data_IF_524077951602
#
_entry.id   IF_524077951602
#
_cell.length_a   1.000
_cell.length_b   1.000
_cell.length_c   1.000
_cell.angle_alpha   90.00
_cell.angle_beta   90.00
_cell.angle_gamma   90.00
#
_symmetry.space_group_name_H-M   'P 1'
#
loop_
_entity.id
_entity.type
_entity.pdbx_description
1 polymer ?
#
# COMPACT_ATOMS: atom_id res chain seq x y z
N UNK A 1 -8.46 -4.57 18.63
CA UNK A 1 -7.28 -6.08 17.91
C UNK A 1 -6.93 -5.22 16.71
N UNK A 2 -7.41 -4.38 15.69
CA UNK A 2 -6.99 -3.65 14.66
C UNK A 2 -6.26 -2.17 15.07
N UNK A 3 -6.02 -1.33 16.28
CA UNK A 3 -5.27 -0.71 16.50
C UNK A 3 -3.82 -1.51 17.03
N UNK A 4 -3.82 -2.16 17.80
CA UNK A 4 -3.30 -3.09 18.10
C UNK A 4 -2.00 -4.04 17.47
N UNK A 5 -2.20 -4.54 16.24
CA UNK A 5 -2.20 -5.19 14.96
C UNK A 5 -1.30 -4.08 14.64
N UNK A 6 -1.75 -2.79 14.21
CA UNK A 6 -1.39 -1.31 13.43
C UNK A 6 0.02 -1.06 13.88
N UNK A 7 -0.04 -0.78 15.61
CA UNK A 7 0.81 -0.65 16.14
C UNK A 7 1.64 -1.26 16.08
N UNK A 8 1.51 -2.72 16.54
CA UNK A 8 2.74 -3.31 16.27
C UNK A 8 3.73 -3.58 15.53
N UNK A 9 3.06 -3.82 13.98
CA UNK A 9 3.38 -3.84 12.74
C UNK A 9 4.41 -2.20 12.23
N UNK A 10 4.12 -1.55 12.66
CA UNK A 10 4.46 -0.09 12.82
C UNK A 10 5.85 -0.34 13.52
N UNK A 11 5.53 -0.66 14.73
CA UNK A 11 7.15 -1.03 15.43
C UNK A 11 7.67 -2.05 15.02
N UNK A 12 7.51 -2.72 14.23
CA UNK A 12 8.72 -4.05 13.87
C UNK A 12 8.92 -3.30 12.16
N UNK A 13 8.30 -2.60 11.81
CA UNK A 13 8.86 -1.42 10.54
C UNK A 13 10.43 -0.82 10.77
N UNK A 14 10.01 -0.57 11.67
CA UNK A 14 11.02 0.52 12.64
C UNK A 14 13.05 -0.10 12.41
N UNK A 15 12.71 -1.55 12.44
CA UNK A 15 13.73 -2.30 12.61
C UNK A 15 14.49 -2.23 11.92
N UNK A 16 14.29 -2.34 10.64
CA UNK A 16 15.34 -2.06 9.03
C UNK A 16 16.05 -0.87 9.28
N UNK A 17 15.19 0.09 9.74
CA UNK A 17 15.11 1.84 9.27
C UNK A 17 16.65 2.10 10.96
N UNK A 18 16.19 1.09 11.76
CA UNK A 18 17.35 2.04 12.87
C UNK A 18 18.43 0.98 12.52
N UNK A 19 18.87 -0.31 12.39
CA UNK A 19 19.91 -1.44 11.58
C UNK A 19 20.97 -0.72 10.52
N UNK A 20 20.07 -0.12 10.05
CA UNK A 20 20.80 0.63 8.29
C UNK A 20 21.21 1.90 9.17
N UNK A 21 21.06 2.49 9.97
CA UNK A 21 21.08 4.38 10.60
C UNK A 21 20.67 5.32 9.70
N UNK A 22 19.46 4.99 9.41
CA UNK A 22 18.75 5.72 8.15
C UNK A 22 18.10 7.12 8.89
N UNK A 23 17.41 6.56 9.79
CA UNK A 23 17.09 7.66 10.94
C UNK A 23 18.08 7.81 11.75
N UNK A 24 17.52 9.33 12.39
CA UNK A 24 18.28 10.21 13.06
C UNK A 24 18.00 9.44 15.25
N UNK A 25 17.10 9.36 15.05
CA UNK A 25 16.32 8.54 16.18
C UNK A 25 15.46 7.48 15.84
N UNK A 26 15.28 6.51 17.30
CA UNK A 26 13.73 5.67 17.54
C UNK A 26 12.53 7.08 16.71
N UNK A 27 12.24 7.87 17.21
CA UNK A 27 10.86 8.80 17.28
C UNK A 27 10.77 8.80 15.60
N UNK A 28 12.43 8.72 14.97
CA UNK A 28 11.98 8.99 13.71
C UNK A 28 12.00 7.94 12.81
N UNK A 29 12.18 7.11 13.54
CA UNK A 29 12.15 5.77 12.47
C UNK A 29 10.81 5.30 12.77
N UNK A 30 10.08 5.20 13.99
CA UNK A 30 8.52 5.25 14.08
C UNK A 30 7.86 6.03 13.43
N UNK A 31 8.27 7.02 13.02
CA UNK A 31 7.24 8.48 12.64
C UNK A 31 7.08 7.89 11.08
N UNK A 32 8.65 7.27 10.44
CA UNK A 32 8.82 7.07 9.23
C UNK A 32 7.63 5.45 8.79
N UNK A 33 8.09 4.63 9.73
CA UNK A 33 7.56 3.23 9.57
C UNK A 33 5.53 3.41 9.47
N UNK A 34 5.23 4.31 10.60
CA UNK A 34 3.85 4.61 10.52
C UNK A 34 3.37 5.83 9.65
N UNK A 35 3.87 6.46 8.78
CA UNK A 35 3.76 7.34 7.65
C UNK A 35 4.01 6.17 6.48
N UNK A 36 4.64 5.41 6.52
CA UNK A 36 4.53 4.32 5.48
C UNK A 36 3.58 3.32 5.33
N UNK A 37 3.53 2.38 6.94
CA UNK A 37 2.19 1.69 6.82
C UNK A 37 0.84 2.44 6.33
N UNK A 38 0.50 3.23 6.96
CA UNK A 38 -0.64 4.78 7.19
C UNK A 38 -0.80 4.67 5.47
N UNK A 39 0.21 4.58 4.45
CA UNK A 39 0.43 5.04 3.47
C UNK A 39 0.29 6.69 3.45
N UNK A 40 0.53 7.17 4.45
CA UNK A 40 0.12 9.03 4.38
C UNK A 40 1.71 9.83 3.54
N UNK A 41 2.71 8.66 3.22
CA UNK A 41 4.26 9.14 2.38
C UNK A 41 5.14 10.27 3.04
N UNK A 42 4.63 10.94 4.11
CA UNK A 42 5.10 11.76 5.07
C UNK A 42 6.76 11.59 5.02
N UNK A 43 8.03 11.98 5.18
CA UNK A 43 9.13 11.32 5.30
C UNK A 43 10.01 13.12 6.26
N UNK A 44 10.72 11.77 7.27
CA UNK A 44 11.90 13.08 8.08
C UNK A 44 12.78 12.84 7.25
N UNK A 45 12.84 11.84 6.40
CA UNK A 45 14.37 11.66 5.71
C UNK A 45 14.97 12.85 4.26
N UNK A 46 15.80 13.92 4.65
CA UNK A 46 16.15 14.97 3.32
C UNK A 46 16.38 14.68 2.71
N UNK A 47 17.67 13.53 2.51
CA UNK A 47 18.53 13.10 1.60
C UNK A 47 17.84 11.58 1.09
N UNK A 48 17.04 11.28 0.39
CA UNK A 48 16.53 9.67 0.02
C UNK A 48 17.78 9.15 -0.73
N UNK A 49 18.51 10.22 -1.68
CA UNK A 49 19.93 9.48 -2.58
C UNK A 49 20.81 8.76 -1.71
N UNK A 50 21.25 9.50 -0.46
CA UNK A 50 21.92 9.19 0.16
C UNK A 50 21.53 7.28 1.13
N UNK A 51 20.75 6.99 0.86
CA UNK A 51 20.05 5.82 1.21
C UNK A 51 20.53 4.18 0.87
N UNK A 52 20.90 3.39 1.31
CA UNK A 52 20.74 2.14 1.15
C UNK A 52 19.43 1.67 0.25
N UNK A 53 20.29 1.37 -1.11
CA UNK A 53 18.82 0.76 -1.84
C UNK A 53 17.58 -0.27 -1.14
N UNK A 54 18.40 -1.24 -0.64
CA UNK A 54 17.10 -1.67 0.07
C UNK A 54 16.07 -1.11 1.19
N UNK A 55 16.88 -0.14 1.80
CA UNK A 55 16.11 0.50 2.58
C UNK A 55 15.05 1.33 2.04
N UNK A 56 15.04 2.02 0.76
CA UNK A 56 14.08 2.71 -0.25
C UNK A 56 13.25 1.44 -0.11
N UNK A 57 13.80 0.35 -0.84
CA UNK A 57 12.97 -1.02 -1.11
C UNK A 57 11.63 -1.04 -0.15
N UNK A 58 12.32 -1.22 0.69
CA UNK A 58 11.63 -1.62 2.65
C UNK A 58 10.50 -0.40 2.66
N UNK A 59 10.97 0.75 2.28
CA UNK A 59 10.12 1.70 2.92
C UNK A 59 8.45 1.76 2.03
N UNK A 60 9.11 2.02 0.63
CA UNK A 60 8.20 1.31 -0.25
C UNK A 60 7.23 0.29 -0.02
N UNK A 61 7.73 -0.83 0.35
CA UNK A 61 7.10 -1.72 0.78
C UNK A 61 5.98 -1.98 1.94
N UNK A 62 6.53 -0.86 2.92
CA UNK A 62 5.68 -1.18 3.91
C UNK A 62 4.55 -0.42 2.98
N UNK A 63 4.77 0.29 1.96
CA UNK A 63 3.43 1.16 1.57
C UNK A 63 2.19 0.35 0.72
N UNK A 64 2.83 -1.04 0.18
CA UNK A 64 2.28 -1.92 -0.27
C UNK A 64 1.70 -2.93 0.80
N UNK A 65 2.34 -2.83 1.88
CA UNK A 65 1.51 -3.63 2.81
C UNK A 65 0.80 -2.59 3.44
N UNK A 66 0.79 -1.55 3.22
CA UNK A 66 -0.14 -0.68 4.43
C UNK A 66 -1.21 -0.27 3.24
N UNK A 67 -1.36 -0.47 2.00
CA UNK A 67 -2.47 -0.33 0.77
C UNK A 67 -3.24 -1.41 1.14
N UNK A 68 -2.35 -2.42 1.34
CA UNK A 68 -2.78 -4.02 0.89
C UNK A 68 -3.84 -4.32 2.30
N UNK A 69 -3.66 -4.04 3.41
CA UNK A 69 -4.40 -3.68 5.11
C UNK A 69 -5.56 -3.06 4.83
N UNK A 70 -5.51 -1.98 4.05
CA UNK A 70 -6.76 -1.33 4.21
C UNK A 70 -7.79 -1.87 3.50
N UNK A 71 -7.07 -2.01 2.00
CA UNK A 71 -8.49 -3.02 1.80
C UNK A 71 -8.99 -4.45 2.05
N UNK A 72 -7.93 -4.97 2.71
CA UNK A 72 -8.92 -5.90 3.87
C UNK A 72 -9.60 -5.43 4.70
N UNK A 73 -9.01 -4.60 5.64
CA UNK A 73 -9.93 -4.24 6.64
C UNK A 73 -11.12 -3.23 5.81
N UNK A 74 -11.34 -2.63 4.36
CA UNK A 74 -12.72 -2.17 4.08
C UNK A 74 -13.25 -3.15 3.81
N UNK A 75 -13.12 -4.43 3.21
CA UNK A 75 -13.52 -5.62 3.56
C UNK A 75 -14.55 -5.79 4.26
N UNK A 76 -13.31 -6.35 5.34
CA UNK A 76 -14.07 -6.44 6.44
C UNK A 76 -14.97 -5.67 7.70
N UNK A 77 -15.34 -4.72 7.09
CA UNK A 77 -15.98 -3.44 8.06
C UNK A 77 -17.32 -3.19 7.25
N UNK A 78 -17.09 -3.33 6.17
CA UNK A 78 -18.15 -3.17 5.05
C UNK A 78 -19.69 -3.42 5.21
N UNK A 79 -19.79 -5.03 5.77
CA UNK A 79 -20.83 -5.71 5.80
C UNK A 79 -21.27 -5.43 7.51
N UNK A 80 -20.20 -4.73 8.37
CA UNK A 80 -20.68 -3.99 9.71
C UNK A 80 -21.37 -2.43 9.77
N UNK A 81 -20.92 -2.04 8.73
CA UNK A 81 -21.29 -0.94 8.31
C UNK A 81 -23.27 -0.62 7.44
N UNK A 82 -23.54 -2.35 7.32
CA UNK A 82 -24.60 -2.31 6.91
C UNK A 82 -24.53 -1.29 5.36
N UNK A 83 -23.81 -0.87 4.72
CA UNK A 83 -23.37 -0.32 3.24
C UNK A 83 -23.38 -1.32 2.66
N UNK A 84 -24.68 -1.92 1.80
CA UNK A 84 -24.88 -2.77 0.81
C UNK A 84 -25.88 -3.31 0.78
N UNK A 85 -26.43 -4.13 -0.50
CA UNK A 85 -27.46 -4.74 -0.54
C UNK A 85 -28.44 -5.59 0.64
N UNK A 86 -27.56 -5.98 1.86
CA UNK A 86 -27.51 -6.76 2.69
C UNK A 86 -28.58 -6.39 3.81
N UNK A 87 -29.23 -5.25 3.79
CA UNK A 87 -30.40 -4.82 4.53
C UNK A 87 -31.63 -5.22 4.12
N UNK A 88 -31.68 -5.50 2.89
CA UNK A 88 -33.31 -6.20 2.31
C UNK A 88 -32.70 -7.45 2.39
N UNK A 89 -31.58 -8.16 2.43
CA UNK A 89 -31.98 -9.86 2.37
C UNK A 89 -31.80 -10.20 3.98
N UNK A 90 -31.26 -9.53 4.90
CA UNK A 90 -31.74 -9.39 6.14
C UNK A 90 -32.81 -9.33 7.16
N UNK A 91 -33.94 -8.12 6.00
CA UNK A 91 -35.44 -8.57 6.35
C UNK A 91 -36.10 -9.88 5.95
N UNK A 92 -35.71 -10.14 4.99
CA UNK A 92 -36.10 -11.42 4.51
C UNK A 92 -35.97 -13.03 5.29
N UNK A 93 -34.53 -12.62 6.04
CA UNK A 93 -33.91 -14.17 6.96
C UNK A 93 -34.11 -13.93 8.33
N UNK A 94 -35.15 -14.71 9.00
CA UNK A 94 -35.51 -14.68 10.26
C UNK A 94 -34.65 -16.31 10.72
N UNK A 95 -33.84 -15.86 11.19
CA UNK A 95 -32.54 -16.81 11.52
C UNK A 95 -31.15 -16.35 12.00
N UNK A 96 -31.17 -16.85 13.70
CA UNK A 96 -30.04 -16.42 14.20
C UNK A 96 -28.66 -16.73 14.10
N UNK A 97 -27.85 -15.74 12.87
CA UNK A 97 -26.86 -16.43 12.37
C UNK A 97 -25.52 -15.79 13.54
N UNK A 98 -24.82 -16.19 13.78
CA UNK A 98 -23.33 -16.15 14.49
C UNK A 98 -22.64 -15.34 13.42
N UNK A 99 -21.81 -14.30 13.67
CA UNK A 99 -21.11 -13.68 12.62
C UNK A 99 -19.93 -14.37 11.85
N UNK A 100 -19.93 -15.50 11.56
CA UNK A 100 -19.28 -16.09 10.42
C UNK A 100 -18.81 -15.33 9.35
N UNK A 101 -17.83 -15.02 9.30
CA UNK A 101 -16.93 -14.57 7.72
C UNK A 101 -17.40 -15.70 6.49
N UNK A 102 -18.32 -15.24 5.97
CA UNK A 102 -19.32 -15.79 4.88
C UNK A 102 -18.16 -15.67 3.73
N UNK A 103 -18.17 -17.16 3.11
CA UNK A 103 -17.33 -17.41 1.99
C UNK A 103 -17.25 -16.72 1.04
N UNK A 104 -18.53 -15.68 0.51
CA UNK A 104 -18.33 -14.87 -0.10
C UNK A 104 -17.65 -13.38 -0.10
N UNK A 105 -17.24 -13.53 1.44
CA UNK A 105 -16.50 -12.05 1.96
C UNK A 105 -14.95 -12.64 1.52
N UNK A 106 -14.60 -14.14 1.84
CA UNK A 106 -13.42 -14.53 1.58
C UNK A 106 -13.11 -14.35 0.26
N UNK A 107 -13.73 -15.06 -0.71
CA UNK A 107 -13.80 -14.81 -2.44
C UNK A 107 -13.67 -13.41 -3.04
N UNK A 108 -14.09 -12.27 -2.37
CA UNK A 108 -14.33 -10.68 -2.73
C UNK A 108 -12.53 -10.09 -2.35
N UNK A 109 -12.49 -10.52 -0.75
CA UNK A 109 -11.00 -10.12 -0.44
C UNK A 109 -10.18 -10.69 -1.35
N UNK A 110 -10.10 -12.18 -1.78
CA UNK A 110 -9.16 -12.60 -2.50
C UNK A 110 -9.09 -12.43 -4.12
N UNK A 111 -9.96 -11.76 -4.48
CA UNK A 111 -10.03 -11.18 -5.81
C UNK A 111 -9.80 -9.66 -6.01
N UNK A 112 -10.18 -9.00 -4.98
CA UNK A 112 -9.36 -7.60 -4.60
C UNK A 112 -7.41 -7.95 -4.34
N UNK A 113 -7.41 -9.06 -3.42
CA UNK A 113 -6.16 -9.14 -3.34
C UNK A 113 -5.42 -9.30 -5.26
N UNK A 114 -5.75 -10.11 -6.16
CA UNK A 114 -5.33 -10.81 -6.97
C UNK A 114 -5.43 -9.34 -8.12
N UNK A 115 -6.30 -8.72 -7.69
CA UNK A 115 -6.23 -7.32 -8.49
C UNK A 115 -5.48 -6.38 -8.18
N UNK A 116 -5.04 -6.31 -7.10
CA UNK A 116 -3.77 -5.30 -6.29
C UNK A 116 -2.25 -5.82 -7.11
N UNK A 117 -2.43 -7.10 -6.97
CA UNK A 117 -1.07 -8.07 -7.09
C UNK A 117 -0.65 -7.47 -8.41
N UNK A 118 -2.21 -7.81 -9.51
CA UNK A 118 -2.27 -7.62 -11.04
C UNK A 118 -1.38 -6.42 -11.25
N UNK A 119 -2.08 -5.53 -10.73
CA UNK A 119 -1.87 -4.10 -11.12
C UNK A 119 -0.45 -3.50 -10.66
N UNK A 120 0.64 -3.99 -9.82
CA UNK A 120 1.85 -4.49 -9.41
C UNK A 120 2.68 -4.82 -10.17
N UNK A 121 2.19 -6.05 -10.34
CA UNK A 121 3.40 -6.70 -11.46
C UNK A 121 3.05 -5.87 -12.79
N UNK A 122 1.77 -5.16 -13.61
CA UNK A 122 1.51 -4.52 -14.44
C UNK A 122 2.50 -3.25 -14.38
N UNK A 123 2.25 -2.30 -13.40
CA UNK A 123 3.02 -1.18 -13.27
C UNK A 123 4.64 -1.13 -13.32
N UNK A 124 5.21 -2.51 -12.75
CA UNK A 124 6.30 -3.02 -12.47
C UNK A 124 7.15 -3.08 -14.07
N UNK A 125 6.38 -3.85 -14.75
CA UNK A 125 6.47 -4.49 -16.14
C UNK A 125 6.82 -3.11 -16.76
N UNK A 126 5.46 -1.96 -16.88
CA UNK A 126 5.84 -0.94 -17.61
C UNK A 126 6.81 -0.05 -17.33
N UNK A 127 7.02 0.29 -15.93
CA UNK A 127 7.99 0.79 -15.79
C UNK A 127 9.65 0.39 -16.03
N UNK A 128 9.48 -0.80 -16.09
CA UNK A 128 11.15 -1.85 -16.56
C UNK A 128 11.33 -1.63 -17.65
N UNK A 129 9.70 -2.05 -18.93
CA UNK A 129 9.74 -1.02 -20.09
C UNK A 129 9.87 0.46 -20.28
N UNK A 130 10.11 1.01 -19.76
CA UNK A 130 10.24 2.51 -19.64
C UNK A 130 11.95 3.03 -19.65
N UNK A 131 12.90 1.64 -18.79
CA UNK A 131 13.99 1.63 -18.86
C UNK A 131 14.58 2.09 -17.46
N UNK A 132 13.25 2.08 -16.69
CA UNK A 132 14.19 2.20 -15.26
C UNK A 132 14.29 1.17 -14.76
N UNK A 133 15.56 0.84 -13.83
CA UNK A 133 16.29 -0.13 -12.93
C UNK A 133 15.17 -1.02 -12.11
N UNK A 134 15.83 -2.06 -11.89
CA UNK A 134 15.11 -2.97 -11.55
C UNK A 134 14.22 -2.90 -9.65
N UNK A 135 15.07 -2.70 -9.05
CA UNK A 135 14.70 -2.01 -7.73
C UNK A 135 13.91 -0.46 -7.95
N UNK A 136 13.81 0.26 -8.46
CA UNK A 136 13.43 1.21 -8.59
C UNK A 136 11.83 1.39 -9.02
N UNK A 137 12.01 0.51 -10.49
CA UNK A 137 11.00 0.07 -10.77
C UNK A 137 9.80 -0.57 -9.81
N UNK A 138 10.63 -1.50 -9.25
CA UNK A 138 9.62 -2.42 -8.30
C UNK A 138 9.29 -1.41 -6.82
N UNK A 139 10.43 -0.25 -6.11
CA UNK A 139 9.82 0.75 -5.42
C UNK A 139 8.77 1.37 -5.80
N UNK A 140 8.83 1.79 -7.22
CA UNK A 140 7.47 2.83 -7.25
C UNK A 140 6.64 1.89 -7.73
N UNK A 141 6.18 1.12 -8.03
CA UNK A 141 5.12 -0.07 -8.38
C UNK A 141 4.44 -0.10 -6.67
N UNK A 142 5.34 -0.71 -5.95
CA UNK A 142 5.02 -0.70 -4.45
C UNK A 142 4.21 0.63 -3.88
N UNK A 143 4.73 1.68 -4.22
CA UNK A 143 4.31 3.01 -3.99
C UNK A 143 3.46 3.55 -4.19
N UNK A 144 3.49 3.10 -5.70
CA UNK A 144 2.04 4.19 -6.22
C UNK A 144 0.99 3.25 -5.48
N UNK A 145 0.95 1.93 -5.67
CA UNK A 145 -0.07 0.90 -5.63
C UNK A 145 -0.85 1.18 -4.26
N UNK A 146 0.28 0.75 -3.37
CA UNK A 146 -0.06 1.58 -2.29
C UNK A 146 -0.92 3.19 -2.19
N UNK A 147 -0.27 3.78 -2.80
CA UNK A 147 -1.03 5.42 -2.75
C UNK A 147 -0.75 6.27 -1.74
N UNK A 148 0.88 5.77 -1.48
CA UNK A 148 1.94 5.84 -0.47
C UNK A 148 2.16 7.47 -0.87
N UNK A 149 3.32 7.12 -1.89
CA UNK A 149 4.22 8.49 -2.53
C UNK A 149 5.90 8.51 -2.61
N UNK A 150 5.97 7.23 -1.46
CA UNK A 150 7.66 7.17 -1.49
C UNK A 150 8.53 7.10 -2.48
N UNK A 151 9.87 7.50 -2.43
CA UNK A 151 10.22 7.33 -4.31
C UNK A 151 11.74 7.41 -3.52
N UNK A 152 12.78 6.44 -4.67
CA UNK A 152 13.61 6.25 -4.54
C UNK A 152 15.08 7.21 -4.83
N UNK A 153 14.35 8.27 -5.02
CA UNK A 153 15.21 9.72 -5.40
C UNK A 153 14.41 11.14 -4.36
N UNK A 154 15.14 12.16 -4.33
CA UNK A 154 14.75 12.56 -3.35
C UNK A 154 13.85 13.83 -4.72
N UNK A 155 14.51 13.56 -5.47
CA UNK A 155 13.63 14.49 -7.21
C UNK A 155 12.60 13.34 -7.29
N UNK A 156 12.19 12.57 -7.15
CA UNK A 156 10.99 11.05 -7.13
C UNK A 156 10.80 11.17 -8.61
N UNK A 157 9.96 11.24 -9.44
CA UNK A 157 9.84 10.92 -10.94
C UNK A 157 10.51 11.49 -11.95
N UNK A 158 10.29 13.00 -11.51
CA UNK A 158 11.33 14.18 -12.12
C UNK A 158 12.90 13.77 -12.17
N UNK A 159 13.59 13.01 -11.88
CA UNK A 159 14.77 12.32 -11.48
C UNK A 159 14.71 11.38 -12.58
N UNK A 160 14.47 11.14 -13.49
CA UNK A 160 14.11 10.31 -14.84
C UNK A 160 13.80 10.78 -15.94
N UNK A 161 13.44 12.53 -16.15
CA UNK A 161 13.24 12.93 -17.09
C UNK A 161 12.67 12.26 -18.42
N UNK A 162 11.85 11.58 -17.85
CA UNK A 162 11.36 10.61 -19.01
C UNK A 162 9.52 11.09 -19.11
N UNK A 163 8.94 11.53 -19.91
CA UNK A 163 7.67 11.37 -20.33
C UNK A 163 6.92 10.31 -20.33
N UNK A 164 7.60 8.82 -20.57
CA UNK A 164 6.87 7.72 -20.40
C UNK A 164 6.41 7.16 -19.19
N UNK A 165 7.93 7.76 -18.26
CA UNK A 165 7.52 7.26 -16.92
C UNK A 165 6.51 8.03 -16.50
N UNK A 166 6.37 9.02 -16.70
CA UNK A 166 5.73 10.06 -16.31
C UNK A 166 4.27 9.95 -16.47
N UNK A 167 4.22 9.62 -17.37
CA UNK A 167 2.43 9.02 -18.03
C UNK A 167 1.82 7.31 -17.41
N UNK A 168 3.03 6.77 -17.39
CA UNK A 168 2.97 5.27 -16.89
C UNK A 168 2.76 5.64 -15.33
N UNK A 169 3.24 6.28 -14.78
CA UNK A 169 3.15 6.60 -13.15
C UNK A 169 1.20 7.21 -13.18
N UNK A 170 1.37 8.20 -13.53
CA UNK A 170 0.02 9.07 -13.67
C UNK A 170 -1.02 8.52 -13.79
N UNK A 171 -0.65 7.24 -14.56
CA UNK A 171 -1.99 6.60 -15.06
C UNK A 171 -2.36 5.08 -14.09
N UNK A 172 -1.23 4.63 -13.41
CA UNK A 172 -1.34 3.57 -12.58
C UNK A 172 -1.64 4.44 -11.06
N UNK A 173 -1.34 6.02 -10.86
CA UNK A 173 -1.83 6.68 -9.46
C UNK A 173 -3.54 6.56 -9.51
N UNK A 174 -3.88 6.49 -11.29
CA UNK A 174 -5.18 7.04 -11.05
C UNK A 174 -6.12 6.02 -10.59
N UNK A 175 -5.44 4.54 -11.46
CA UNK A 175 -6.03 3.11 -11.09
C UNK A 175 -6.54 3.08 -9.76
N UNK A 176 -4.94 3.11 -9.09
CA UNK A 176 -4.47 2.86 -7.76
C UNK A 176 -5.81 3.92 -6.97
N UNK A 177 -5.64 5.21 -7.16
CA UNK A 177 -7.20 5.76 -6.19
C UNK A 177 -8.61 5.62 -6.85
N UNK A 178 -8.48 4.30 -7.55
CA UNK A 178 -9.66 4.26 -7.69
C UNK A 178 -10.53 3.56 -6.67
N UNK A 179 -11.40 2.79 -6.08
CA UNK A 179 -12.24 2.18 -5.46
C UNK A 179 -12.27 0.73 -6.03
N UNK A 180 -10.83 -0.51 -5.79
CA UNK A 180 -10.75 -1.18 -6.44
C UNK A 180 -12.29 -2.17 -6.28
N UNK A 181 -13.47 -2.18 -5.66
CA UNK A 181 -14.60 -3.07 -5.44
C UNK A 181 -15.72 -2.24 -7.15
N UNK A 182 -14.96 -1.24 -7.50
CA UNK A 182 -15.14 -0.94 -8.89
C UNK A 182 -15.33 -1.94 -9.87
N UNK A 183 -13.92 -2.59 -9.88
CA UNK A 183 -13.13 -3.40 -10.79
C UNK A 183 -13.56 -4.43 -10.76
#
# INVERSE_FOLDING_TARGET
>A
FVALAWTAISIFGTIPLMLSRSTASFADAIFESVSAFSTTGATVIADIDSLPRSINLWRCQMHWLGGMGIIALTVALLPLLGVGSFQLIKAESTGPEKGQITPKMANTAKSLWLLYFGFTVAHFIALKLCGMDVIDSLSYAFSTLGTGGFATRTASISYYNSLAVEIVCTVFMFLAGVNFSLY
#
